data_IF_185351179742
#
_entry.id   IF_185351179742
#
_cell.length_a   1.000
_cell.length_b   1.000
_cell.length_c   1.000
_cell.angle_alpha   90.00
_cell.angle_beta   90.00
_cell.angle_gamma   90.00
#
_symmetry.space_group_name_H-M   'P 1'
#
loop_
_entity.id
_entity.type
_entity.pdbx_description
1 polymer ?
#
# COMPACT_ATOMS: atom_id res chain seq x y z
N UNK A 1 -12.48 -21.42 15.44
CA UNK A 1 -12.05 -20.24 15.78
C UNK A 1 -11.06 -19.63 15.03
N UNK A 2 -11.15 -18.43 15.21
CA UNK A 2 -10.35 -17.79 13.80
C UNK A 2 -8.42 -17.38 14.54
N UNK A 3 -7.60 -17.90 14.11
CA UNK A 3 -6.48 -17.67 14.57
C UNK A 3 -6.27 -15.99 14.63
N UNK A 4 -5.44 -15.23 15.87
CA UNK A 4 -5.33 -14.02 15.59
C UNK A 4 -4.57 -13.28 14.62
N UNK A 5 -3.71 -14.22 13.58
CA UNK A 5 -3.08 -13.65 12.85
C UNK A 5 -3.96 -13.73 11.23
N UNK A 6 -5.05 -13.87 11.19
CA UNK A 6 -6.49 -13.96 10.36
C UNK A 6 -7.05 -12.99 10.54
N UNK A 7 -6.75 -12.11 11.48
CA UNK A 7 -7.91 -11.06 11.41
C UNK A 7 -7.10 -9.68 11.21
N UNK A 8 -8.25 -9.09 10.84
CA UNK A 8 -7.94 -7.75 9.96
C UNK A 8 -7.15 -6.73 11.05
N UNK A 9 -6.48 -5.52 10.65
CA UNK A 9 -5.60 -4.64 11.37
C UNK A 9 -6.41 -4.03 12.23
N UNK A 10 -7.69 -3.83 12.60
CA UNK A 10 -8.18 -3.39 13.63
C UNK A 10 -8.97 -4.26 14.59
N UNK A 11 -8.97 -5.19 13.86
CA UNK A 11 -9.66 -6.48 14.75
C UNK A 11 -8.23 -6.68 15.98
N UNK A 12 -7.14 -7.17 14.95
CA UNK A 12 -6.07 -7.43 15.75
C UNK A 12 -5.24 -6.32 16.77
N UNK A 13 -5.94 -4.87 16.76
CA UNK A 13 -5.79 -3.54 17.59
C UNK A 13 -6.91 -4.12 18.68
N UNK A 14 -7.85 -4.25 18.24
CA UNK A 14 -8.80 -4.61 19.52
C UNK A 14 -8.36 -5.48 20.38
N UNK A 15 -8.15 -6.67 19.83
CA UNK A 15 -7.76 -7.57 20.72
C UNK A 15 -6.24 -7.27 21.33
N UNK A 16 -5.34 -6.76 20.78
CA UNK A 16 -3.80 -6.32 21.31
C UNK A 16 -4.25 -5.63 22.80
N UNK A 17 -5.23 -4.54 22.69
CA UNK A 17 -5.31 -3.40 23.76
C UNK A 17 -6.17 -4.52 25.34
N UNK A 18 -7.24 -5.19 24.41
CA UNK A 18 -7.84 -6.23 25.61
C UNK A 18 -7.10 -7.15 26.01
N UNK A 19 -5.69 -7.35 25.27
CA UNK A 19 -4.89 -8.49 26.02
C UNK A 19 -4.02 -7.79 27.32
N UNK A 20 -3.64 -6.14 26.57
CA UNK A 20 -2.92 -4.87 27.80
C UNK A 20 -3.63 -5.16 29.25
N UNK A 21 -4.98 -4.41 28.60
CA UNK A 21 -6.10 -4.22 29.82
C UNK A 21 -5.93 -5.55 30.98
N UNK A 22 -6.21 -6.86 30.18
CA UNK A 22 -6.11 -8.39 30.91
C UNK A 22 -4.98 -8.33 32.05
N UNK A 23 -3.25 -7.56 31.09
CA UNK A 23 -2.68 -8.18 31.93
C UNK A 23 -2.25 -7.17 32.94
N UNK A 24 -3.21 -5.84 32.98
CA UNK A 24 -2.50 -5.08 33.78
C UNK A 24 -3.60 -4.78 35.00
N UNK A 25 -4.80 -5.90 34.91
CA UNK A 25 -5.38 -6.59 35.82
C UNK A 25 -5.13 -7.42 36.49
N UNK A 26 -3.91 -7.93 36.27
CA UNK A 26 -3.10 -9.33 36.83
C UNK A 26 -3.22 -10.58 36.49
N UNK A 27 -3.97 -10.56 35.30
CA UNK A 27 -3.73 -12.16 34.73
C UNK A 27 -2.70 -12.28 34.13
N UNK A 28 -2.35 -13.74 34.04
CA UNK A 28 -1.21 -14.67 34.02
C UNK A 28 -1.94 -14.34 32.27
N UNK A 29 -0.62 -15.35 31.26
CA UNK A 29 -1.06 -15.09 30.05
C UNK A 29 -1.68 -16.67 29.65
N UNK A 30 -1.20 -17.63 30.32
CA UNK A 30 -2.74 -18.68 29.97
C UNK A 30 -3.59 -18.36 30.36
N UNK A 31 -4.52 -17.77 31.39
CA UNK A 31 -5.49 -16.75 31.85
C UNK A 31 -6.08 -16.31 30.61
N UNK A 32 -5.18 -15.36 29.97
CA UNK A 32 -5.86 -14.33 29.11
C UNK A 32 -6.19 -15.05 27.81
N UNK A 33 -5.00 -16.40 27.33
CA UNK A 33 -5.44 -16.71 26.22
C UNK A 33 -6.64 -17.56 26.56
N UNK A 34 -7.05 -17.99 26.81
CA UNK A 34 -8.61 -18.91 27.56
C UNK A 34 -9.66 -17.68 27.14
N UNK A 35 -9.79 -16.41 28.06
CA UNK A 35 -10.54 -15.44 28.07
C UNK A 35 -10.73 -15.54 26.58
N UNK A 36 -9.84 -14.71 25.95
CA UNK A 36 -10.19 -14.73 24.65
C UNK A 36 -10.68 -15.78 23.70
N UNK A 37 -10.26 -17.04 23.78
CA UNK A 37 -10.97 -18.16 23.50
C UNK A 37 -12.13 -18.47 23.56
N UNK A 38 -12.65 -18.09 24.81
CA UNK A 38 -13.97 -18.37 25.57
C UNK A 38 -15.02 -17.21 24.92
N UNK A 39 -14.42 -16.16 24.97
CA UNK A 39 -15.21 -14.48 25.02
C UNK A 39 -15.06 -14.02 23.34
N UNK A 40 -13.80 -14.25 22.78
CA UNK A 40 -13.76 -13.50 21.60
C UNK A 40 -13.54 -14.42 20.12
N UNK A 41 -13.62 -16.34 20.55
CA UNK A 41 -13.31 -17.11 19.60
C UNK A 41 -12.15 -17.04 19.03
N UNK A 42 -11.14 -16.58 19.66
CA UNK A 42 -9.57 -16.43 18.75
C UNK A 42 -8.83 -17.28 19.49
N UNK A 43 -7.54 -17.83 18.85
CA UNK A 43 -6.69 -18.55 18.91
C UNK A 43 -5.57 -17.57 19.09
N UNK A 44 -5.30 -16.92 20.11
CA UNK A 44 -3.90 -16.26 20.23
C UNK A 44 -2.77 -17.45 20.91
N UNK A 45 -1.08 -17.00 20.35
CA UNK A 45 -0.56 -18.04 20.75
C UNK A 45 0.09 -17.57 21.95
N UNK A 46 0.92 -18.84 23.08
CA UNK A 46 1.70 -18.26 24.71
C UNK A 46 2.43 -17.42 23.77
N UNK A 47 3.57 -17.92 22.92
CA UNK A 47 4.80 -16.99 22.33
C UNK A 47 3.93 -15.49 21.76
N UNK A 48 3.66 -15.35 20.88
CA UNK A 48 2.53 -13.95 20.43
C UNK A 48 2.52 -13.38 22.11
N UNK A 49 1.85 -13.69 23.30
CA UNK A 49 1.95 -12.94 24.63
C UNK A 49 3.26 -12.94 24.75
N UNK A 50 3.91 -13.88 25.32
CA UNK A 50 5.48 -13.33 25.44
C UNK A 50 6.13 -12.63 24.94
N UNK A 51 6.05 -12.68 23.80
CA UNK A 51 6.81 -11.61 22.54
C UNK A 51 6.81 -9.90 22.79
N UNK A 52 5.10 -10.20 23.33
CA UNK A 52 4.68 -8.63 23.19
C UNK A 52 5.08 -8.15 24.50
N UNK A 53 4.69 -8.79 25.71
CA UNK A 53 5.01 -8.07 26.79
C UNK A 53 6.78 -8.36 27.11
N UNK A 54 7.70 -9.16 26.33
CA UNK A 54 8.72 -9.49 26.30
C UNK A 54 10.19 -8.08 25.79
N UNK A 55 9.10 -7.80 24.54
CA UNK A 55 9.72 -6.79 24.05
C UNK A 55 9.32 -5.55 23.45
N UNK A 56 8.22 -5.41 24.53
CA UNK A 56 8.10 -3.40 24.76
C UNK A 56 7.24 -3.29 23.23
N UNK A 57 6.88 -4.59 22.79
CA UNK A 57 6.06 -4.19 21.76
C UNK A 57 4.68 -3.22 21.76
N UNK A 58 4.82 -2.05 20.90
CA UNK A 58 3.88 -0.94 21.06
C UNK A 58 2.76 -1.26 19.98
N UNK A 59 2.81 -2.25 18.96
CA UNK A 59 1.37 -2.54 18.83
C UNK A 59 1.99 -4.10 17.40
N UNK A 60 1.15 -4.98 17.37
CA UNK A 60 0.68 -6.32 16.69
C UNK A 60 1.42 -5.79 15.24
N UNK A 61 3.00 -6.57 14.97
CA UNK A 61 3.99 -6.00 13.82
C UNK A 61 4.98 -5.44 14.35
N UNK A 62 5.14 -5.23 15.51
CA UNK A 62 6.61 -4.22 15.94
C UNK A 62 6.53 -3.01 15.52
N UNK A 63 7.84 -2.40 14.99
CA UNK A 63 8.21 -0.87 13.94
C UNK A 63 7.03 -0.86 13.17
N UNK A 64 6.28 -1.38 12.40
CA UNK A 64 5.94 -1.46 11.23
C UNK A 64 4.46 -1.58 11.15
N UNK A 65 3.63 -1.49 12.05
CA UNK A 65 2.39 -1.41 12.44
C UNK A 65 1.34 -0.98 10.96
N UNK A 66 0.19 -0.98 10.80
CA UNK A 66 -0.34 -0.57 9.88
C UNK A 66 -1.95 -0.25 10.17
N UNK A 67 -2.15 1.03 10.55
CA UNK A 67 -3.57 1.16 10.48
C UNK A 67 -4.37 1.26 9.05
N UNK A 68 -5.67 0.30 9.10
CA UNK A 68 -6.01 0.50 8.09
C UNK A 68 -7.22 1.63 7.88
N UNK A 69 -6.88 2.63 7.58
CA UNK A 69 -7.65 3.89 8.02
C UNK A 69 -7.22 4.77 5.88
N UNK A 70 -7.88 5.63 5.82
CA UNK A 70 -8.02 6.39 4.42
C UNK A 70 -6.79 7.41 4.77
N UNK A 71 -5.75 7.76 4.30
CA UNK A 71 -4.92 8.57 4.40
C UNK A 71 -4.27 9.46 2.94
N UNK A 72 -3.68 10.53 2.82
CA UNK A 72 -2.82 10.58 1.59
C UNK A 72 -2.03 9.48 1.26
N UNK A 73 -1.26 9.76 2.37
CA UNK A 73 -0.05 8.65 2.38
C UNK A 73 -0.72 7.38 1.79
N UNK A 74 -1.10 6.85 1.93
CA UNK A 74 -1.82 5.61 1.91
C UNK A 74 -2.27 5.53 -0.03
N UNK A 75 -3.03 6.34 -0.13
CA UNK A 75 -3.42 6.77 -1.59
C UNK A 75 -2.36 6.99 -2.50
N UNK A 76 -1.85 7.59 -2.28
CA UNK A 76 -0.39 7.40 -3.07
C UNK A 76 0.19 6.84 -3.29
N UNK A 77 0.62 5.74 -1.94
CA UNK A 77 1.35 3.99 -1.96
C UNK A 77 0.56 3.37 -3.01
N UNK A 78 -0.95 2.98 -2.81
CA UNK A 78 -1.67 2.58 -3.74
C UNK A 78 -1.06 3.25 -5.32
N UNK A 79 -1.37 4.26 -5.29
CA UNK A 79 -1.06 4.89 -6.58
C UNK A 79 0.22 3.95 -7.43
N UNK A 80 1.02 4.32 -6.75
CA UNK A 80 2.77 3.59 -7.09
C UNK A 80 2.86 2.35 -7.52
N UNK A 81 2.07 1.12 -6.32
CA UNK A 81 1.59 -0.09 -6.53
C UNK A 81 1.12 -0.30 -7.60
N UNK A 82 0.25 0.49 -8.27
CA UNK A 82 -0.64 -0.31 -9.57
C UNK A 82 0.33 0.21 -10.54
N UNK A 83 1.58 1.10 -10.45
CA UNK A 83 2.56 1.18 -11.68
C UNK A 83 3.66 0.36 -10.81
N UNK A 84 4.94 1.35 -10.76
CA UNK A 84 6.13 0.67 -10.57
C UNK A 84 6.33 -0.47 -9.34
N UNK A 85 5.56 0.19 -8.07
CA UNK A 85 5.77 -0.48 -7.09
C UNK A 85 5.28 -2.21 -6.37
N UNK A 86 6.61 -2.84 -6.27
CA UNK A 86 6.43 -4.36 -6.54
C UNK A 86 6.12 -4.97 -4.95
N UNK A 87 5.41 -6.11 -4.48
CA UNK A 87 5.39 -6.79 -3.38
C UNK A 87 6.23 -8.45 -4.21
N UNK A 88 6.31 -8.76 -3.07
CA UNK A 88 7.54 -10.16 -3.28
C UNK A 88 7.28 -10.33 -1.76
N UNK A 89 7.32 -11.76 -1.62
CA UNK A 89 7.32 -13.25 -0.39
C UNK A 89 8.51 -13.90 -0.05
N UNK A 90 9.32 -14.02 0.49
CA UNK A 90 10.26 -14.94 0.72
C UNK A 90 9.68 -15.43 2.02
N UNK A 91 9.54 -16.80 1.54
CA UNK A 91 8.49 -17.60 2.37
C UNK A 91 9.42 -18.47 3.59
N UNK A 92 10.96 -18.47 2.79
CA UNK A 92 12.07 -19.13 4.01
C UNK A 92 12.52 -18.19 5.28
N UNK A 93 12.44 -16.74 4.51
CA UNK A 93 12.85 -16.00 5.54
C UNK A 93 11.92 -15.28 6.36
N UNK A 94 10.52 -15.23 5.65
CA UNK A 94 8.85 -14.80 6.41
C UNK A 94 8.74 -12.76 5.88
N UNK A 95 9.76 -12.88 5.07
CA UNK A 95 10.23 -11.26 4.51
C UNK A 95 8.98 -10.79 3.48
N UNK A 96 8.34 -10.32 4.02
CA UNK A 96 6.93 -9.57 3.74
C UNK A 96 7.38 -8.35 2.89
N UNK A 97 8.01 -8.25 1.65
CA UNK A 97 8.82 -6.88 0.56
C UNK A 97 7.79 -6.01 0.15
N UNK A 98 7.81 -4.72 0.19
CA UNK A 98 7.17 -3.74 -0.66
C UNK A 98 8.18 -2.83 -1.56
N UNK A 99 8.29 -2.78 -2.30
CA UNK A 99 10.08 -2.34 -2.77
C UNK A 99 9.32 -1.67 -4.24
N UNK A 100 10.07 -0.33 -4.25
CA UNK A 100 10.54 0.23 -5.20
C UNK A 100 11.23 1.06 -6.09
N UNK A 101 11.50 0.70 -7.28
CA UNK A 101 12.98 0.77 -7.64
C UNK A 101 12.43 1.63 -8.97
N UNK A 102 13.73 3.04 -9.18
CA UNK A 102 13.25 3.88 -10.25
C UNK A 102 14.40 4.91 -10.35
N UNK A 103 14.90 5.76 -11.58
CA UNK A 103 16.04 6.45 -11.85
C UNK A 103 15.68 7.47 -11.15
N UNK A 104 14.64 8.44 -10.76
CA UNK A 104 14.44 9.64 -10.32
C UNK A 104 14.06 9.55 -8.42
N UNK A 105 15.34 9.85 -7.94
CA UNK A 105 15.61 9.59 -6.58
C UNK A 105 13.98 10.71 -6.20
N UNK A 106 13.73 11.86 -6.22
CA UNK A 106 12.47 12.35 -5.63
C UNK A 106 11.42 11.89 -5.57
N UNK A 107 11.38 10.79 -6.68
CA UNK A 107 10.15 9.65 -6.74
C UNK A 107 10.48 8.75 -5.48
N UNK A 108 11.62 7.84 -5.60
CA UNK A 108 12.01 7.01 -4.70
C UNK A 108 11.80 7.75 -3.15
N UNK A 109 12.23 8.95 -2.97
CA UNK A 109 12.22 9.20 -1.55
C UNK A 109 10.82 10.00 -1.22
N UNK A 110 9.84 10.40 -2.01
CA UNK A 110 8.39 10.68 -1.83
C UNK A 110 7.73 9.10 -1.52
N UNK A 111 8.23 8.19 -2.48
CA UNK A 111 7.56 7.01 -1.99
C UNK A 111 7.98 6.12 -0.70
N UNK A 112 9.07 6.33 -0.14
CA UNK A 112 9.91 6.31 1.14
C UNK A 112 9.20 6.83 2.21
N UNK A 113 9.17 7.90 2.41
CA UNK A 113 8.46 9.25 3.11
C UNK A 113 6.98 8.71 3.35
N UNK A 114 6.15 8.49 2.34
CA UNK A 114 5.05 8.66 2.18
C UNK A 114 4.74 6.87 3.38
N UNK A 115 5.66 5.87 2.93
CA UNK A 115 5.04 5.00 3.37
C UNK A 115 5.70 4.69 5.14
N UNK A 116 6.77 5.22 5.16
CA UNK A 116 7.06 5.77 6.74
C UNK A 116 6.51 6.46 7.49
N UNK A 117 5.52 7.56 6.93
CA UNK A 117 4.68 8.17 7.65
C UNK A 117 3.28 7.22 8.07
N UNK A 118 3.06 6.51 6.95
CA UNK A 118 1.97 5.11 6.67
C UNK A 118 2.25 4.12 8.05
N UNK A 119 3.72 3.91 8.23
CA UNK A 119 3.89 3.05 9.36
C UNK A 119 4.04 3.81 10.58
N UNK A 120 4.15 5.53 10.65
CA UNK A 120 4.56 5.87 11.86
C UNK A 120 5.56 5.79 12.32
N UNK A 121 6.53 6.23 11.40
CA UNK A 121 8.36 5.58 11.58
C UNK A 121 8.50 7.09 11.69
N UNK A 122 9.38 7.71 12.44
CA UNK A 122 10.40 8.73 12.41
C UNK A 122 11.31 9.05 11.10
N UNK A 123 12.01 7.41 11.00
CA UNK A 123 12.98 7.94 9.66
C UNK A 123 12.41 7.22 8.57
N UNK A 124 12.74 7.57 7.27
CA UNK A 124 12.64 7.39 6.09
C UNK A 124 13.44 6.12 5.95
N UNK A 125 12.62 4.85 5.18
CA UNK A 125 13.21 3.87 5.39
C UNK A 125 14.51 4.35 4.19
N UNK A 126 15.65 3.34 4.26
CA UNK A 126 16.94 3.96 3.54
C UNK A 126 16.52 3.73 2.04
N UNK A 127 17.49 4.23 1.42
CA UNK A 127 17.24 4.15 -0.28
C UNK A 127 18.96 3.85 -0.46
N UNK A 128 18.59 2.54 -1.18
CA UNK A 128 20.08 2.41 -1.63
C UNK A 128 20.27 2.47 -3.08
N UNK A 129 21.28 1.91 -4.01
CA UNK A 129 21.68 2.26 -5.47
C UNK A 129 22.46 0.82 -5.62
N UNK A 130 21.59 -0.12 -5.72
CA UNK A 130 21.56 -1.42 -6.01
C UNK A 130 22.20 -1.81 -7.32
N UNK A 131 22.10 -0.80 -7.92
CA UNK A 131 22.40 -0.72 -9.59
C UNK A 131 22.89 0.87 -10.17
N UNK A 132 23.91 0.80 -10.99
CA UNK A 132 24.14 1.89 -11.74
C UNK A 132 22.83 2.52 -12.31
N UNK A 133 22.33 3.37 -12.23
CA UNK A 133 21.46 4.43 -12.39
C UNK A 133 19.78 3.83 -11.97
N UNK A 134 19.63 3.08 -10.94
CA UNK A 134 18.65 3.08 -10.23
C UNK A 134 18.81 3.43 -8.48
N UNK A 135 17.92 3.82 -8.01
CA UNK A 135 17.73 3.89 -6.90
C UNK A 135 16.45 3.47 -6.30
N UNK A 136 16.82 2.54 -5.16
CA UNK A 136 15.79 1.60 -4.46
C UNK A 136 15.06 1.79 -3.05
N UNK A 137 14.36 1.98 -2.93
CA UNK A 137 13.54 1.22 -1.13
C UNK A 137 13.11 -0.12 -1.14
N UNK A 138 13.07 -0.34 0.27
CA UNK A 138 12.80 -1.81 0.10
C UNK A 138 12.04 -1.66 1.89
N UNK A 139 10.52 -1.49 1.64
CA UNK A 139 9.75 -1.64 3.08
C UNK A 139 9.10 -3.09 3.54
N UNK A 140 9.49 -3.35 4.80
CA UNK A 140 9.14 -5.05 5.44
C UNK A 140 7.90 -4.64 6.22
N UNK A 141 6.68 -4.99 5.66
CA UNK A 141 5.76 -4.78 6.97
C UNK A 141 4.64 -5.58 6.33
N UNK A 142 4.67 -7.12 7.01
CA UNK A 142 3.30 -7.76 6.57
C UNK A 142 1.92 -7.38 6.56
N UNK A 143 1.72 -7.03 7.39
CA UNK A 143 0.18 -6.12 6.87
C UNK A 143 -0.32 -5.01 6.25
N UNK A 144 0.71 -4.36 5.80
CA UNK A 144 0.96 -3.52 4.44
C UNK A 144 0.86 -4.39 3.32
N UNK A 145 1.97 -5.36 3.00
CA UNK A 145 1.82 -6.67 2.11
C UNK A 145 0.69 -7.07 2.18
N UNK A 146 -0.28 -7.55 2.63
CA UNK A 146 -1.14 -8.47 2.75
C UNK A 146 -2.92 -7.26 2.56
N UNK A 147 -2.93 -6.20 2.91
CA UNK A 147 -3.63 -5.38 2.86
C UNK A 147 -3.45 -4.94 0.88
N UNK A 148 -2.40 -4.55 0.63
CA UNK A 148 -2.17 -4.38 -0.62
C UNK A 148 -2.59 -5.50 -1.66
N UNK A 149 -1.87 -6.61 -1.21
CA UNK A 149 -2.03 -7.94 -1.84
C UNK A 149 -3.61 -7.81 -2.16
N UNK A 150 -4.55 -7.96 -1.06
CA UNK A 150 -5.56 -8.30 -1.11
C UNK A 150 -6.63 -6.97 -2.31
N UNK A 151 -5.81 -6.01 -1.81
CA UNK A 151 -6.36 -4.53 -3.18
C UNK A 151 -5.75 -5.08 -4.63
N UNK A 152 -4.87 -5.61 -5.25
CA UNK A 152 -4.70 -5.87 -6.20
C UNK A 152 -5.20 -7.52 -6.67
N UNK A 153 -5.92 -8.63 -5.74
CA UNK A 153 -6.67 -9.30 -5.97
C UNK A 153 -8.29 -8.73 -6.08
N UNK A 154 -8.32 -7.69 -5.39
CA UNK A 154 -10.08 -7.22 -5.77
C UNK A 154 -9.60 -5.73 -5.67
N UNK A 155 -9.95 -4.93 -6.78
CA UNK A 155 -9.54 -3.34 -6.70
C UNK A 155 -10.51 -2.88 -6.13
N UNK A 156 -11.94 -3.04 -5.89
CA UNK A 156 -13.03 -2.33 -5.68
C UNK A 156 -12.75 -2.10 -3.95
N UNK A 157 -11.86 -3.14 -3.58
CA UNK A 157 -11.11 -2.82 -1.86
C UNK A 157 -10.62 -1.79 -1.39
N UNK A 158 -10.02 -0.89 -2.42
CA UNK A 158 -8.95 -0.14 -2.74
C UNK A 158 -9.72 0.95 -2.67
N UNK A 159 -10.65 1.15 -3.35
CA UNK A 159 -12.22 2.52 -4.02
C UNK A 159 -12.20 3.44 -2.84
N UNK A 160 -12.26 2.91 -1.31
CA UNK A 160 -13.08 3.51 -0.10
C UNK A 160 -11.25 4.53 -0.07
N UNK A 161 -10.36 4.27 0.00
CA UNK A 161 -8.96 4.53 0.58
C UNK A 161 -8.63 5.79 -0.54
N UNK A 162 -8.70 5.40 -2.07
CA UNK A 162 -8.61 6.12 -3.30
C UNK A 162 -9.60 7.31 -3.11
N UNK A 163 -10.82 6.93 -2.84
CA UNK A 163 -11.68 8.16 -3.24
C UNK A 163 -11.56 9.37 -2.53
N UNK A 164 -11.31 8.61 -1.18
CA UNK A 164 -11.02 9.81 -0.13
C UNK A 164 -10.03 10.49 -0.58
N UNK A 165 -8.89 10.45 -1.21
CA UNK A 165 -7.86 11.52 -1.41
C UNK A 165 -7.17 11.32 -3.08
N UNK A 166 -8.06 11.31 -4.40
CA UNK A 166 -7.59 10.79 -5.20
C UNK A 166 -6.45 11.48 -5.94
N UNK A 167 -6.22 12.94 -5.23
CA UNK A 167 -5.44 13.49 -5.77
C UNK A 167 -3.86 12.41 -5.67
N UNK A 168 -4.01 12.14 -4.50
CA UNK A 168 -2.81 11.60 -4.35
C UNK A 168 -2.12 9.91 -4.91
N UNK A 169 -3.76 9.17 -5.12
CA UNK A 169 -3.35 8.20 -6.32
C UNK A 169 -3.27 8.64 -7.44
N UNK A 170 -3.65 9.68 -8.25
CA UNK A 170 -3.47 9.97 -9.36
C UNK A 170 -2.35 10.05 -9.23
N UNK A 171 -1.26 10.83 -9.03
CA UNK A 171 0.37 11.40 -8.44
C UNK A 171 1.19 10.49 -7.94
N UNK A 172 0.51 9.38 -7.81
CA UNK A 172 1.74 8.00 -7.79
C UNK A 172 1.16 7.29 -8.74
N UNK A 173 0.32 7.42 -9.18
CA UNK A 173 0.51 6.09 -10.18
C UNK A 173 1.12 7.29 -11.24
N UNK A 174 0.56 8.69 -11.77
CA UNK A 174 1.75 9.35 -12.97
C UNK A 174 3.26 9.62 -12.68
N UNK A 175 3.50 9.75 -11.12
CA UNK A 175 4.95 9.62 -10.59
C UNK A 175 5.66 7.92 -11.06
N UNK A 176 4.36 6.96 -11.58
CA UNK A 176 4.92 5.47 -12.19
C UNK A 176 5.49 5.61 -13.35
N UNK A 177 3.93 5.82 -14.03
CA UNK A 177 3.62 5.62 -15.58
C UNK A 177 3.41 7.12 -16.44
N UNK A 178 3.91 8.41 -15.72
CA UNK A 178 3.11 8.98 -16.45
C UNK A 178 4.25 9.78 -17.68
N UNK A 179 3.36 10.58 -18.36
CA UNK A 179 4.72 11.49 -19.23
C UNK A 179 3.78 12.44 -19.68
N UNK A 180 4.50 13.93 -19.97
CA UNK A 180 3.89 14.77 -20.49
C UNK A 180 5.17 15.15 -21.53
N UNK A 181 4.31 15.98 -22.59
CA UNK A 181 5.27 16.16 -23.85
C UNK A 181 4.49 16.96 -24.26
N UNK A 182 5.64 18.40 -24.50
CA UNK A 182 5.69 19.71 -25.23
C UNK A 182 5.34 19.93 -27.12
N UNK A 183 4.59 20.08 -27.41
CA UNK A 183 4.86 20.65 -29.09
C UNK A 183 5.42 22.15 -29.16
N UNK A 184 6.64 21.98 -29.77
CA UNK A 184 6.69 23.78 -30.01
C UNK A 184 5.83 24.58 -30.95
N UNK A 185 5.75 23.56 -31.68
CA UNK A 185 4.73 23.80 -33.01
C UNK A 185 3.21 24.09 -32.65
N UNK A 186 2.86 23.28 -32.31
CA UNK A 186 1.53 23.97 -32.14
C UNK A 186 1.65 24.25 -30.43
N UNK A 187 2.30 24.52 -29.69
CA UNK A 187 2.04 24.99 -28.37
C UNK A 187 1.00 24.00 -27.44
N UNK A 188 0.89 22.21 -27.77
CA UNK A 188 -0.01 21.87 -27.15
C UNK A 188 1.36 21.23 -25.86
N UNK A 189 0.53 21.03 -24.91
CA UNK A 189 1.29 20.07 -23.77
C UNK A 189 0.27 18.35 -24.00
N UNK A 190 0.51 17.71 -24.13
CA UNK A 190 -0.20 15.89 -24.01
C UNK A 190 0.75 15.11 -22.69
N UNK A 191 0.17 15.30 -21.87
CA UNK A 191 -0.24 14.74 -20.44
C UNK A 191 -0.93 13.31 -20.51
N UNK A 192 0.17 12.08 -20.30
CA UNK A 192 0.01 10.83 -20.06
C UNK A 192 -0.57 10.54 -18.72
N UNK A 193 -1.73 9.97 -18.03
CA UNK A 193 -1.17 10.07 -16.40
C UNK A 193 -0.66 7.98 -16.37
N UNK A 194 -1.30 7.30 -17.09
CA UNK A 194 -0.65 5.91 -17.08
C UNK A 194 -0.45 5.36 -17.90
N UNK A 195 0.38 4.54 -18.45
CA UNK A 195 0.17 3.61 -19.38
C UNK A 195 0.17 2.20 -18.54
N UNK A 196 -0.71 1.29 -18.76
CA UNK A 196 -0.98 0.15 -18.24
C UNK A 196 -1.97 -1.10 -19.56
N UNK A 197 -1.53 -2.26 -18.82
CA UNK A 197 -2.41 -3.37 -19.77
C UNK A 197 -3.91 -3.64 -18.91
N UNK A 198 -3.85 -3.03 -17.70
CA UNK A 198 -5.11 -3.10 -16.71
C UNK A 198 -5.78 -1.94 -17.22
N UNK A 199 -7.05 -2.34 -18.07
CA UNK A 199 -8.04 -1.37 -18.88
C UNK A 199 -9.42 -1.46 -17.38
N UNK A 200 -9.41 -1.76 -16.40
CA UNK A 200 -10.37 -1.62 -15.63
C UNK A 200 -9.55 -0.73 -14.56
N UNK A 201 -8.09 -0.73 -14.73
CA UNK A 201 -7.58 0.54 -14.19
C UNK A 201 -7.66 2.00 -14.38
N UNK A 202 -7.35 1.67 -15.57
CA UNK A 202 -7.48 2.58 -16.90
C UNK A 202 -9.38 3.42 -16.89
N UNK A 203 -9.97 3.11 -16.87
CA UNK A 203 -11.37 2.91 -17.00
C UNK A 203 -11.55 4.02 -15.98
N UNK A 204 -11.09 3.28 -14.77
CA UNK A 204 -11.63 3.88 -13.43
C UNK A 204 -10.35 5.12 -12.92
N UNK A 205 -9.11 5.31 -13.42
CA UNK A 205 -8.47 6.13 -13.35
C UNK A 205 -9.38 7.96 -14.08
N UNK A 206 -9.95 7.15 -15.38
CA UNK A 206 -10.55 7.91 -16.52
C UNK A 206 -12.08 8.78 -15.66
N UNK A 207 -12.64 7.75 -14.92
CA UNK A 207 -13.82 7.88 -13.99
C UNK A 207 -13.16 9.16 -12.90
N UNK A 208 -11.85 8.66 -12.02
CA UNK A 208 -12.04 9.57 -10.74
C UNK A 208 -11.62 11.14 -11.48
N UNK A 209 -10.74 11.16 -12.46
CA UNK A 209 -10.35 12.19 -13.38
C UNK A 209 -11.45 13.07 -13.59
N UNK A 210 -12.57 12.73 -14.27
CA UNK A 210 -14.00 13.19 -14.64
C UNK A 210 -14.61 13.47 -13.43
N UNK A 211 -15.45 13.01 -12.29
CA UNK A 211 -15.58 13.03 -10.93
C UNK A 211 -15.53 13.83 -9.78
N UNK A 212 -14.01 13.53 -9.78
CA UNK A 212 -13.16 14.26 -8.37
C UNK A 212 -12.61 15.86 -9.25
N UNK A 213 -12.28 15.80 -10.37
CA UNK A 213 -11.63 17.14 -11.13
C UNK A 213 -12.42 17.69 -11.77
N UNK A 214 -13.12 17.29 -12.58
CA UNK A 214 -13.98 17.97 -14.11
C UNK A 214 -13.03 17.70 -14.91
N UNK A 215 -11.66 16.76 -15.36
CA UNK A 215 -10.63 16.81 -16.12
C UNK A 215 -11.01 15.43 -17.11
N UNK A 216 -11.63 15.84 -18.38
CA UNK A 216 -12.10 15.12 -19.27
C UNK A 216 -10.46 14.28 -19.94
N UNK A 217 -10.77 12.95 -20.08
CA UNK A 217 -9.13 12.28 -20.70
C UNK A 217 -9.99 11.21 -21.61
N UNK A 218 -8.83 10.47 -22.29
CA UNK A 218 -9.67 9.41 -23.48
C UNK A 218 -8.50 8.12 -23.63
N UNK A 219 -8.96 7.21 -23.30
CA UNK A 219 -8.04 5.79 -23.78
C UNK A 219 -8.18 5.67 -24.78
N UNK A 220 -6.47 5.52 -25.13
CA UNK A 220 -5.87 5.12 -26.29
C UNK A 220 -5.09 3.58 -26.70
N UNK A 221 -5.45 2.93 -27.41
CA UNK A 221 -4.51 2.00 -27.46
C UNK A 221 -3.32 2.09 -28.35
N UNK A 222 -2.46 1.85 -27.48
CA UNK A 222 -0.86 2.06 -28.29
C UNK A 222 -0.96 0.25 -28.56
N UNK A 223 -0.64 0.79 -30.06
CA UNK A 223 -0.13 -0.62 -31.10
C UNK A 223 1.24 -0.49 -30.90
N UNK A 224 2.09 -2.00 -31.31
CA UNK A 224 3.41 -1.78 -31.69
C UNK A 224 3.80 -0.94 -32.54
N UNK A 225 5.24 -0.36 -32.91
CA UNK A 225 5.94 0.11 -33.49
C UNK A 225 5.19 -0.44 -35.16
N UNK A 226 5.06 0.54 -35.93
CA UNK A 226 4.37 0.41 -36.99
C UNK A 226 2.76 0.40 -37.43
N UNK A 227 2.25 0.92 -36.20
CA UNK A 227 0.67 0.74 -36.30
C UNK A 227 0.23 2.00 -35.79
N UNK A 228 -0.92 2.62 -36.15
CA UNK A 228 -1.52 3.67 -35.61
C UNK A 228 -2.48 3.41 -34.20
N UNK A 229 -2.02 4.15 -33.48
CA UNK A 229 -2.99 4.34 -32.51
C UNK A 229 -4.85 4.06 -32.45
N UNK A 230 -5.35 3.40 -31.52
CA UNK A 230 -6.95 3.76 -32.13
C UNK A 230 -7.24 3.84 -30.43
N UNK A 231 -8.69 5.06 -30.61
CA UNK A 231 -9.19 5.35 -29.59
C UNK A 231 -9.73 3.78 -29.03
N UNK A 232 -10.02 3.59 -27.64
CA UNK A 232 -10.70 2.66 -27.16
C UNK A 232 -12.33 3.19 -26.71
N UNK A 233 -12.38 4.35 -26.32
CA UNK A 233 -13.59 4.96 -25.93
C UNK A 233 -14.70 5.56 -27.76
N UNK A 234 -14.98 4.20 -27.79
CA UNK A 234 -16.63 5.06 -28.31
C UNK A 234 -18.00 4.29 -28.37
#
# INVERSE_FOLDING_TARGET
MKRFVDLDSAAQYNIFNAVKELKESGLGYKRIIKKLREEKEINLSLGTLSYWFNNNVKMVGGENYFETKPSRELSYVLGVLFGDGSLSLDKRKQEYKIRLDAIDYDFVEKFSASVSKLLGKERYYSICYPKKKIYSTQIQSKQLYYFIKSIKENFDKGKPFIETYPAEFIMGLADSEGTSSFSPKTSWINVVVAHSANLALLRYVKWLLFEKFGVQSKLRRVKTAGMRDSVIDG
#
